data_IF_217629877943
#
_entry.id   IF_217629877943
#
_cell.length_a   1.000
_cell.length_b   1.000
_cell.length_c   1.000
_cell.angle_alpha   90.00
_cell.angle_beta   90.00
_cell.angle_gamma   90.00
#
_symmetry.space_group_name_H-M   'P 1'
#
loop_
_entity.id
_entity.type
_entity.pdbx_description
1 polymer ?
#
# COMPACT_ATOMS: atom_id res chain seq x y z
N UNK A 1 -12.11 84.36 -51.42
CA UNK A 1 -12.88 84.10 -51.85
C UNK A 1 -12.96 83.25 -52.80
N UNK A 2 -13.26 81.92 -52.61
CA UNK A 2 -13.95 80.56 -52.08
C UNK A 2 -13.66 79.57 -51.79
N UNK A 3 -14.16 78.65 -50.73
CA UNK A 3 -13.81 76.65 -50.84
C UNK A 3 -15.08 76.52 -51.67
N UNK A 4 -14.97 75.38 -52.30
CA UNK A 4 -14.70 74.00 -51.45
C UNK A 4 -14.13 73.21 -52.49
N UNK A 5 -14.16 71.74 -51.23
CA UNK A 5 -14.33 70.58 -51.32
C UNK A 5 -13.86 69.00 -51.65
N UNK A 6 -12.97 68.18 -51.47
CA UNK A 6 -13.79 66.77 -51.65
C UNK A 6 -12.24 66.08 -51.13
N UNK A 7 -12.55 64.48 -51.13
CA UNK A 7 -12.36 63.83 -49.13
C UNK A 7 -11.37 62.58 -49.22
N UNK A 8 -11.15 62.44 -48.07
CA UNK A 8 -10.18 61.66 -47.30
C UNK A 8 -10.96 60.13 -47.23
N UNK A 9 -10.17 59.46 -47.94
CA UNK A 9 -10.00 57.91 -48.09
C UNK A 9 -8.64 57.05 -47.15
N UNK A 10 -9.37 56.66 -46.18
CA UNK A 10 -8.37 55.87 -45.10
C UNK A 10 -8.29 54.50 -46.00
N UNK A 11 -7.04 53.96 -45.91
CA UNK A 11 -6.69 52.63 -46.75
C UNK A 11 -5.78 52.13 -45.67
N UNK A 12 -6.39 50.96 -45.15
CA UNK A 12 -6.03 50.28 -43.78
C UNK A 12 -4.84 49.35 -44.71
N UNK A 13 -3.62 48.73 -44.25
CA UNK A 13 -2.55 48.36 -44.68
C UNK A 13 -2.12 47.19 -44.10
N UNK A 14 -2.84 46.10 -44.31
CA UNK A 14 -2.44 44.27 -43.12
C UNK A 14 -0.98 44.19 -42.72
N UNK A 15 -0.68 44.43 -41.73
CA UNK A 15 0.26 43.85 -40.93
C UNK A 15 0.35 42.43 -40.88
N UNK A 16 1.70 42.04 -41.50
CA UNK A 16 2.44 40.55 -41.42
C UNK A 16 2.20 40.11 -40.15
N UNK A 17 1.57 38.64 -39.50
CA UNK A 17 1.84 38.64 -38.24
C UNK A 17 2.20 37.18 -38.71
N UNK A 18 3.92 36.94 -38.68
CA UNK A 18 4.36 35.54 -38.36
C UNK A 18 4.01 34.49 -37.74
N UNK A 19 3.32 33.72 -38.42
CA UNK A 19 2.83 32.23 -37.79
C UNK A 19 3.67 31.13 -37.06
N UNK A 20 4.40 31.50 -35.71
CA UNK A 20 4.75 30.52 -35.18
C UNK A 20 3.73 29.42 -34.56
N UNK A 21 3.81 27.73 -35.11
CA UNK A 21 3.31 27.17 -35.02
C UNK A 21 3.43 26.46 -33.58
N UNK A 22 2.72 26.70 -32.59
CA UNK A 22 3.31 26.07 -31.44
C UNK A 22 2.58 24.49 -31.31
N UNK A 23 3.14 23.31 -31.68
CA UNK A 23 2.78 22.47 -31.20
C UNK A 23 2.13 22.13 -29.85
N UNK A 24 0.58 22.13 -29.94
CA UNK A 24 -0.09 21.98 -28.54
C UNK A 24 -0.07 20.18 -27.93
N UNK A 25 0.89 20.30 -27.32
CA UNK A 25 0.38 18.92 -26.88
C UNK A 25 -0.92 19.20 -26.09
N UNK A 26 -1.72 18.20 -26.97
CA UNK A 26 -3.52 17.54 -25.78
C UNK A 26 -3.27 16.92 -24.97
N UNK A 27 -3.20 17.76 -23.89
CA UNK A 27 -3.93 17.78 -22.43
C UNK A 27 -5.18 16.93 -22.35
N UNK A 28 -5.41 15.75 -22.84
CA UNK A 28 -6.62 15.51 -22.47
C UNK A 28 -7.34 15.91 -21.03
N UNK A 29 -7.76 16.93 -20.83
CA UNK A 29 -8.47 17.08 -19.30
C UNK A 29 -9.95 16.65 -19.34
N UNK A 30 -10.13 16.21 -18.92
CA UNK A 30 -11.23 15.23 -18.33
C UNK A 30 -11.82 16.14 -17.49
N UNK A 31 -12.44 17.22 -17.70
CA UNK A 31 -13.55 17.78 -16.24
C UNK A 31 -14.28 16.73 -15.50
N UNK A 32 -13.55 16.38 -14.66
CA UNK A 32 -13.76 15.81 -13.07
C UNK A 32 -13.76 16.82 -12.53
N UNK A 33 -14.90 17.61 -11.92
CA UNK A 33 -15.48 17.97 -10.32
C UNK A 33 -14.47 17.69 -9.50
N UNK A 34 -13.24 18.47 -8.81
CA UNK A 34 -12.24 17.87 -7.73
C UNK A 34 -13.26 17.80 -6.66
N UNK A 35 -13.71 16.37 -6.29
CA UNK A 35 -14.01 16.01 -4.94
C UNK A 35 -14.17 17.21 -3.72
N UNK A 36 -14.81 17.79 -3.16
CA UNK A 36 -14.79 18.63 -2.65
C UNK A 36 -13.81 18.63 -1.49
N UNK A 37 -12.68 19.15 -0.88
CA UNK A 37 -11.48 18.60 -0.47
C UNK A 37 -12.41 18.13 1.25
N UNK A 38 -11.58 16.84 1.53
CA UNK A 38 -12.03 16.28 2.48
C UNK A 38 -11.95 16.62 3.88
N UNK A 39 -12.94 16.68 4.76
CA UNK A 39 -12.73 17.46 6.14
C UNK A 39 -10.99 17.01 6.77
N UNK A 40 -10.77 18.33 7.34
CA UNK A 40 -9.01 17.89 7.54
C UNK A 40 -9.33 17.78 9.54
N UNK A 41 -10.47 17.89 9.91
CA UNK A 41 -10.90 16.65 11.04
C UNK A 41 -10.90 15.38 10.78
N UNK A 42 -11.51 14.97 9.96
CA UNK A 42 -11.71 13.51 9.55
C UNK A 42 -10.45 13.24 8.84
N UNK A 43 -9.71 13.83 8.35
CA UNK A 43 -8.26 13.24 8.02
C UNK A 43 -7.33 13.18 9.45
N UNK A 44 -7.32 13.34 10.29
CA UNK A 44 -6.67 13.60 11.60
C UNK A 44 -7.03 12.45 12.06
N UNK A 45 -8.09 12.07 12.25
CA UNK A 45 -9.05 11.38 13.17
C UNK A 45 -8.52 9.86 12.69
N UNK A 46 -8.95 9.81 10.85
CA UNK A 46 -8.62 8.84 10.27
C UNK A 46 -7.00 8.00 10.28
N UNK A 47 -5.94 9.44 10.40
CA UNK A 47 -4.50 9.35 10.57
C UNK A 47 -4.37 8.38 11.71
N UNK A 48 -4.97 9.00 12.64
CA UNK A 48 -4.65 8.35 14.32
C UNK A 48 -5.08 7.12 14.64
N UNK A 49 -6.35 6.74 13.82
CA UNK A 49 -7.40 5.55 13.72
C UNK A 49 -6.31 4.07 12.48
N UNK A 50 -5.24 5.05 11.81
CA UNK A 50 -4.81 3.81 10.83
C UNK A 50 -3.64 3.79 11.49
N UNK A 51 -2.82 4.97 12.66
CA UNK A 51 -1.40 4.43 12.77
C UNK A 51 -1.34 3.90 14.46
N UNK A 52 -2.69 3.92 15.29
CA UNK A 52 -2.37 3.69 16.53
C UNK A 52 -3.35 3.23 16.76
N UNK A 53 -4.71 2.65 16.17
CA UNK A 53 -5.92 2.18 16.55
C UNK A 53 -5.56 0.82 16.44
N UNK A 54 -6.08 0.05 17.71
CA UNK A 54 -5.71 -1.49 17.52
C UNK A 54 -7.46 -2.09 17.43
N UNK A 55 -8.49 -1.76 17.79
CA UNK A 55 -9.39 -2.03 17.39
C UNK A 55 -9.86 -3.25 18.58
N UNK A 56 -8.59 -3.43 19.37
CA UNK A 56 -8.92 -3.76 20.52
C UNK A 56 -8.85 -5.59 20.75
N UNK A 57 -7.63 -5.53 19.42
CA UNK A 57 -7.21 -6.36 18.82
C UNK A 57 -5.95 -7.63 20.19
N UNK A 58 -5.86 -6.43 20.93
CA UNK A 58 -5.15 -6.92 21.95
C UNK A 58 -5.48 -8.85 22.35
N UNK A 59 -6.88 -8.69 22.83
CA UNK A 59 -7.44 -10.09 23.15
C UNK A 59 -6.89 -11.35 21.97
N UNK A 60 -6.04 -11.06 21.30
CA UNK A 60 -5.79 -12.21 19.97
C UNK A 60 -4.17 -11.47 20.24
N UNK A 61 -3.93 -11.02 20.07
CA UNK A 61 -1.88 -10.67 20.15
C UNK A 61 -1.32 -10.81 21.61
N UNK A 62 -2.19 -10.46 22.29
CA UNK A 62 -1.87 -10.49 23.81
C UNK A 62 -2.30 -11.54 24.52
N UNK A 63 -3.53 -12.29 24.36
CA UNK A 63 -4.58 -13.20 25.33
C UNK A 63 -3.85 -14.14 24.58
N UNK A 64 -4.43 -14.45 23.22
CA UNK A 64 -3.96 -15.79 22.62
C UNK A 64 -2.89 -16.25 22.05
N UNK A 65 -2.47 -15.34 21.53
CA UNK A 65 -1.15 -15.76 20.86
C UNK A 65 -0.05 -15.32 21.99
N UNK A 66 0.16 -14.86 23.12
CA UNK A 66 0.64 -14.70 24.37
C UNK A 66 2.09 -13.75 23.79
N UNK A 67 1.88 -13.28 22.58
CA UNK A 67 3.29 -12.68 21.82
C UNK A 67 3.91 -11.20 23.05
N UNK A 68 3.19 -11.22 23.50
CA UNK A 68 3.94 -10.16 24.64
C UNK A 68 5.24 -10.35 25.48
N UNK A 69 5.06 -12.03 26.10
CA UNK A 69 5.95 -12.75 26.93
C UNK A 69 7.11 -12.70 25.72
N UNK A 70 7.17 -13.13 24.66
CA UNK A 70 8.74 -13.18 23.66
C UNK A 70 8.76 -12.12 23.39
N UNK A 71 8.24 -11.07 23.17
CA UNK A 71 8.65 -9.60 23.17
C UNK A 71 9.67 -9.37 23.97
N UNK A 72 8.97 -9.38 25.72
CA UNK A 72 9.67 -9.06 26.68
C UNK A 72 11.14 -9.92 26.98
N UNK A 73 10.88 -10.84 26.56
CA UNK A 73 12.14 -11.69 27.08
C UNK A 73 13.13 -11.95 25.88
N UNK A 74 12.82 -11.47 24.19
CA UNK A 74 13.72 -11.98 23.63
C UNK A 74 13.51 -11.33 22.28
N UNK A 75 12.79 -10.19 22.23
CA UNK A 75 12.98 -9.35 20.92
C UNK A 75 13.58 -8.49 21.24
N UNK A 76 15.11 -8.02 20.91
CA UNK A 76 15.92 -6.84 20.49
C UNK A 76 15.53 -6.08 19.42
N UNK A 77 15.67 -4.72 19.17
CA UNK A 77 15.86 -3.54 18.24
C UNK A 77 16.36 -4.44 17.09
N UNK A 78 17.09 -5.32 17.08
CA UNK A 78 17.98 -5.45 16.02
C UNK A 78 17.04 -6.70 15.27
N UNK A 79 16.02 -7.62 16.59
CA UNK A 79 15.42 -8.69 16.06
C UNK A 79 14.80 -8.23 15.53
N UNK A 80 13.82 -7.22 15.85
CA UNK A 80 12.84 -6.73 15.38
C UNK A 80 12.75 -6.26 13.98
N UNK A 81 14.38 -5.08 13.79
CA UNK A 81 14.28 -4.98 11.96
C UNK A 81 14.64 -5.95 11.32
N UNK A 82 15.26 -7.24 11.71
CA UNK A 82 15.60 -8.31 11.19
C UNK A 82 13.99 -8.63 10.60
N UNK A 83 13.29 -8.99 11.06
CA UNK A 83 11.74 -9.32 10.44
C UNK A 83 10.92 -8.34 10.10
N UNK A 84 11.57 -7.26 9.79
CA UNK A 84 11.17 -5.72 8.95
C UNK A 84 10.08 -4.93 9.43
N UNK A 85 10.00 -4.86 11.25
CA UNK A 85 9.64 -4.06 11.72
C UNK A 85 10.72 -2.53 11.91
N UNK A 86 9.52 -1.59 11.79
CA UNK A 86 10.08 -0.10 11.27
C UNK A 86 10.07 0.86 12.42
N UNK A 87 11.15 1.47 12.85
CA UNK A 87 11.42 2.90 14.04
C UNK A 87 10.77 3.79 13.23
N UNK A 88 9.76 4.74 13.53
CA UNK A 88 9.33 6.27 13.42
C UNK A 88 10.43 7.11 14.04
N UNK A 89 11.08 7.54 13.61
CA UNK A 89 12.42 8.49 14.16
C UNK A 89 11.91 9.75 14.74
N UNK A 90 10.44 10.28 14.05
CA UNK A 90 9.66 11.27 15.09
C UNK A 90 9.27 11.61 16.21
N UNK A 91 8.91 9.79 16.05
CA UNK A 91 8.47 9.92 17.81
C UNK A 91 9.57 9.59 18.42
N UNK A 92 11.03 9.53 18.31
CA UNK A 92 12.25 9.72 19.57
C UNK A 92 12.37 10.67 19.94
N UNK A 93 12.54 11.23 20.66
CA UNK A 93 12.77 12.08 21.78
C UNK A 93 14.29 12.65 21.05
N UNK A 94 14.65 13.81 20.80
CA UNK A 94 16.01 14.53 20.15
C UNK A 94 17.45 13.83 21.05
N UNK A 95 17.11 13.30 22.56
CA UNK A 95 18.11 12.78 23.14
C UNK A 95 18.13 11.11 22.75
N UNK A 96 17.04 10.94 22.23
CA UNK A 96 17.53 9.28 21.92
C UNK A 96 18.14 8.78 20.58
N UNK A 97 17.41 10.22 19.84
CA UNK A 97 18.41 9.78 18.27
C UNK A 97 19.43 10.23 18.41
N UNK A 98 20.15 11.71 19.07
CA UNK A 98 21.80 11.61 19.50
C UNK A 98 22.19 10.88 19.83
N UNK A 99 21.29 9.50 20.92
CA UNK A 99 22.25 8.31 21.71
C UNK A 99 22.28 7.40 20.28
N UNK A 100 21.30 6.80 19.85
CA UNK A 100 21.35 6.10 18.66
C UNK A 100 22.60 6.39 17.35
N UNK A 101 22.77 8.03 16.81
CA UNK A 101 23.71 7.99 16.22
C UNK A 101 25.33 7.88 16.88
N UNK A 102 25.17 7.96 18.44
CA UNK A 102 26.84 7.82 19.04
C UNK A 102 26.77 5.93 19.16
N UNK A 103 25.86 5.47 19.15
CA UNK A 103 26.09 3.79 19.31
C UNK A 103 26.12 3.51 20.55
N UNK A 104 25.35 4.77 21.62
CA UNK A 104 25.08 4.60 22.58
C UNK A 104 23.79 3.75 23.23
N UNK A 105 22.92 3.51 22.32
CA UNK A 105 21.61 2.90 22.66
C UNK A 105 21.66 1.12 22.20
N UNK A 106 21.75 0.27 23.61
CA UNK A 106 22.22 -1.31 22.94
C UNK A 106 20.64 -2.03 22.42
N UNK A 107 20.81 -1.98 20.85
CA UNK A 107 19.80 -2.46 20.14
C UNK A 107 19.74 -3.89 19.98
N UNK A 108 20.76 -4.61 21.44
CA UNK A 108 20.83 -6.06 21.46
C UNK A 108 19.51 -6.48 22.87
N UNK A 109 19.15 -5.61 23.37
CA UNK A 109 18.55 -5.45 24.16
C UNK A 109 16.75 -5.48 24.52
N UNK A 110 16.00 -6.26 24.99
CA UNK A 110 14.48 -6.58 24.95
C UNK A 110 14.33 -5.08 25.19
N UNK A 111 14.95 -4.62 26.76
CA UNK A 111 14.42 -3.79 27.10
C UNK A 111 14.66 -2.26 26.40
N UNK A 112 15.26 -2.45 24.98
CA UNK A 112 15.01 -1.25 24.38
C UNK A 112 14.04 -1.33 23.47
N UNK A 113 13.65 -2.33 23.01
CA UNK A 113 12.23 -2.31 22.25
C UNK A 113 11.00 -2.25 23.20
N UNK A 114 11.00 -2.74 24.65
CA UNK A 114 9.93 -2.29 25.68
C UNK A 114 10.04 -0.29 25.32
N UNK A 115 11.12 0.24 25.82
CA UNK A 115 11.38 1.90 25.47
C UNK A 115 10.69 2.20 24.46
N UNK A 116 11.00 1.49 23.29
CA UNK A 116 10.77 1.73 22.03
C UNK A 116 8.85 2.26 21.80
N UNK A 117 8.48 0.77 22.42
CA UNK A 117 7.24 0.50 22.45
C UNK A 117 6.46 1.88 23.18
N UNK A 118 6.90 1.79 24.62
CA UNK A 118 6.24 2.90 25.25
C UNK A 118 6.14 4.50 24.70
N UNK A 119 7.29 4.50 23.79
CA UNK A 119 7.63 5.80 23.18
C UNK A 119 6.53 5.78 21.80
N UNK A 120 5.98 4.91 21.37
CA UNK A 120 5.02 4.29 20.21
C UNK A 120 5.70 4.79 18.75
N UNK A 121 7.23 4.64 18.82
CA UNK A 121 8.17 4.98 18.05
C UNK A 121 8.03 3.47 17.27
N UNK A 122 7.72 2.15 17.43
CA UNK A 122 7.56 1.22 16.54
C UNK A 122 6.16 1.10 15.48
N UNK A 123 6.66 1.13 14.28
CA UNK A 123 5.40 1.53 13.42
C UNK A 123 4.68 0.52 13.23
N UNK A 124 3.12 0.28 13.67
CA UNK A 124 2.53 -0.55 13.54
C UNK A 124 1.69 -1.22 14.90
N UNK A 125 3.02 -1.33 15.96
CA UNK A 125 2.66 -2.53 17.17
C UNK A 125 2.52 -0.94 17.91
N UNK A 126 1.58 -1.38 18.79
CA UNK A 126 0.97 -0.55 20.25
C UNK A 126 1.25 -1.73 21.20
N UNK A 127 2.12 -1.16 22.53
CA UNK A 127 2.19 -1.90 23.84
C UNK A 127 2.04 -0.94 25.05
N UNK A 128 1.24 -1.44 25.43
CA UNK A 128 0.78 -0.90 27.42
C UNK A 128 2.33 -1.40 27.94
N UNK A 129 3.32 -0.63 28.36
CA UNK A 129 4.11 -0.62 29.12
C UNK A 129 4.30 -0.35 30.19
N UNK A 130 4.45 -1.00 31.87
CA UNK A 130 4.31 -0.37 33.46
C UNK A 130 5.62 -1.30 33.69
N UNK A 131 6.21 -0.03 34.18
CA UNK A 131 7.56 0.08 35.36
C UNK A 131 6.89 -0.80 36.53
N UNK A 132 7.58 -2.04 36.67
CA UNK A 132 7.18 -2.85 37.92
C UNK A 132 8.49 -2.69 38.67
N UNK A 133 8.97 -2.24 39.73
CA UNK A 133 9.82 -2.37 40.93
C UNK A 133 10.76 -2.06 40.07
N UNK A 134 11.00 -0.64 39.27
CA UNK A 134 12.14 -0.77 38.34
C UNK A 134 12.01 -1.21 37.13
N UNK A 135 11.45 -1.97 36.92
CA UNK A 135 11.35 -2.98 35.45
C UNK A 135 10.68 -2.93 34.59
N UNK A 136 10.64 -1.90 33.42
CA UNK A 136 9.23 -1.93 32.71
C UNK A 136 9.10 -3.41 31.63
N UNK A 137 7.94 -3.45 31.85
CA UNK A 137 6.99 -5.04 31.40
C UNK A 137 6.12 -4.84 30.60
N UNK A 138 6.22 -5.60 29.74
CA UNK A 138 5.07 -5.59 28.57
C UNK A 138 3.41 -6.33 28.70
N UNK A 139 2.44 -5.36 29.69
CA UNK A 139 1.50 -5.76 29.84
C UNK A 139 -0.29 -6.40 28.29
N UNK A 140 0.28 -5.37 27.19
CA UNK A 140 -0.23 -5.59 26.49
C UNK A 140 0.34 -5.56 25.51
N UNK A 141 -0.23 -6.04 24.55
CA UNK A 141 0.80 -5.61 22.77
C UNK A 141 -0.53 -5.89 21.74
N UNK A 142 -0.75 -5.06 20.86
CA UNK A 142 -1.62 -5.01 19.82
C UNK A 142 -0.94 -4.83 18.23
N UNK A 143 -1.73 -4.71 17.38
CA UNK A 143 -1.32 -4.15 15.80
C UNK A 143 -2.15 -2.96 15.27
N UNK A 144 -1.79 -2.35 14.08
CA UNK A 144 -2.36 -1.52 13.65
C UNK A 144 -2.47 -1.89 12.04
N UNK A 145 -3.30 -1.42 10.93
CA UNK A 145 -3.09 -0.99 9.68
C UNK A 145 -1.89 -0.64 9.08
N UNK A 146 -1.03 0.49 9.65
CA UNK A 146 -0.44 0.63 9.63
C UNK A 146 1.31 0.12 9.76
N UNK A 147 1.05 -1.30 10.55
CA UNK A 147 2.30 -2.22 10.50
C UNK A 147 2.49 -3.22 9.06
N UNK A 148 1.88 -3.16 8.43
CA UNK A 148 1.32 -3.71 6.87
C UNK A 148 1.81 -2.48 5.51
N UNK A 149 0.94 -1.58 6.25
CA UNK A 149 1.12 -0.52 5.47
C UNK A 149 1.40 0.92 5.61
N UNK A 150 2.80 0.71 5.99
CA UNK A 150 3.44 1.74 6.19
C UNK A 150 4.85 1.06 6.00
N UNK A 151 5.90 2.13 6.03
CA UNK A 151 7.12 1.81 5.65
C UNK A 151 8.28 3.24 6.53
N UNK A 152 9.22 3.48 6.43
CA UNK A 152 9.76 4.67 6.46
C UNK A 152 10.57 4.77 5.76
N UNK A 153 11.15 6.20 5.12
CA UNK A 153 12.41 6.68 4.18
C UNK A 153 13.72 6.25 4.84
N UNK A 154 14.02 5.68 5.36
CA UNK A 154 15.35 5.17 5.88
C UNK A 154 16.40 6.41 6.44
N UNK A 155 15.77 7.22 6.54
CA UNK A 155 16.91 8.89 6.02
C UNK A 155 17.56 8.92 7.93
N UNK A 156 17.23 7.71 8.76
CA UNK A 156 18.30 7.83 10.04
C UNK A 156 18.78 6.41 9.37
N UNK A 157 18.39 5.69 9.52
CA UNK A 157 19.33 3.91 9.34
C UNK A 157 18.43 3.12 8.52
N UNK A 158 18.89 2.01 7.83
CA UNK A 158 18.00 1.18 7.56
C UNK A 158 16.83 0.73 8.65
N UNK A 159 15.33 0.63 7.97
CA UNK A 159 14.51 0.56 8.68
C UNK A 159 14.12 1.63 9.89
N UNK A 160 14.73 2.39 10.05
CA UNK A 160 14.82 3.83 10.69
C UNK A 160 14.53 5.27 10.39
N UNK A 161 13.48 5.67 9.98
CA UNK A 161 13.48 6.84 9.53
C UNK A 161 11.82 7.59 9.49
N UNK A 162 11.58 8.77 8.96
CA UNK A 162 9.95 9.21 8.74
C UNK A 162 9.21 8.10 8.24
N UNK A 163 7.92 8.41 8.87
CA UNK A 163 6.90 7.21 8.55
C UNK A 163 6.24 7.65 6.87
N UNK A 164 6.19 6.84 6.56
CA UNK A 164 5.71 6.56 4.62
C UNK A 164 4.54 5.41 5.23
N UNK A 165 2.86 6.38 5.05
CA UNK A 165 1.89 5.70 5.49
C UNK A 165 1.24 5.18 3.87
N UNK A 166 0.41 3.99 3.70
CA UNK A 166 0.05 3.87 2.32
C UNK A 166 1.38 3.01 1.46
N UNK A 167 2.69 3.21 2.19
CA UNK A 167 3.80 2.45 1.55
C UNK A 167 4.04 0.83 1.90
N UNK A 168 3.69 0.10 1.01
CA UNK A 168 4.09 -1.63 1.43
C UNK A 168 5.02 -1.83 2.11
N UNK A 169 5.15 -2.35 3.74
CA UNK A 169 6.14 -2.72 4.35
C UNK A 169 6.61 -4.03 3.50
N UNK A 170 7.93 -4.02 2.77
CA UNK A 170 8.36 -5.21 1.81
C UNK A 170 9.29 -6.13 2.86
N UNK A 171 9.81 -5.56 3.90
CA UNK A 171 10.59 -6.29 4.85
C UNK A 171 9.76 -7.30 5.98
N UNK A 172 8.49 -6.42 5.89
CA UNK A 172 8.30 -7.14 7.30
C UNK A 172 8.09 -8.71 6.76
N UNK A 173 7.92 -9.64 7.51
CA UNK A 173 7.88 -11.37 7.93
C UNK A 173 6.56 -11.18 9.27
N UNK A 174 5.55 -11.21 8.50
CA UNK A 174 4.28 -11.57 9.97
C UNK A 174 3.99 -12.55 10.12
N UNK A 175 5.00 -13.35 9.35
CA UNK A 175 4.50 -15.70 9.41
C UNK A 175 5.76 -15.68 9.99
N UNK A 176 6.88 -15.25 9.97
CA UNK A 176 8.01 -15.47 11.11
C UNK A 176 7.53 -14.51 12.94
N UNK A 177 7.08 -13.39 12.62
CA UNK A 177 6.78 -12.37 13.55
C UNK A 177 5.74 -13.80 14.68
N UNK A 178 4.42 -14.08 13.78
CA UNK A 178 3.50 -14.91 14.35
C UNK A 178 4.02 -16.09 14.80
N UNK A 179 4.69 -16.70 14.08
CA UNK A 179 5.27 -18.27 14.68
C UNK A 179 6.57 -18.12 15.92
N UNK A 180 6.76 -16.71 16.30
CA UNK A 180 7.12 -16.73 17.74
C UNK A 180 6.24 -17.24 18.92
N UNK A 181 4.97 -17.10 18.70
CA UNK A 181 4.05 -17.21 19.53
C UNK A 181 4.10 -18.73 20.20
N UNK A 182 4.10 -18.78 21.71
CA UNK A 182 4.66 -20.30 22.53
C UNK A 182 2.99 -20.96 22.48
N UNK A 183 2.17 -20.61 22.05
CA UNK A 183 0.83 -20.83 21.70
C UNK A 183 0.58 -22.07 20.96
N UNK A 184 1.95 -21.44 19.33
CA UNK A 184 1.43 -21.93 18.16
C UNK A 184 2.35 -23.68 18.02
N UNK A 185 1.53 -24.84 17.62
CA UNK A 185 2.05 -26.01 17.47
C UNK A 185 3.04 -26.03 16.22
N UNK A 186 4.48 -26.72 15.73
CA UNK A 186 4.94 -26.97 15.19
C UNK A 186 4.65 -27.02 13.68
N UNK A 187 3.68 -27.44 13.43
CA UNK A 187 2.50 -27.54 11.69
C UNK A 187 2.14 -26.37 11.64
N UNK A 188 1.55 -25.65 12.53
CA UNK A 188 1.31 -23.95 12.72
C UNK A 188 2.49 -23.04 12.60
N UNK A 189 3.31 -23.52 13.51
CA UNK A 189 4.83 -22.45 12.60
C UNK A 189 5.43 -22.66 10.93
N UNK A 190 5.12 -23.81 10.89
CA UNK A 190 5.62 -24.08 9.38
C UNK A 190 5.15 -23.46 8.35
N UNK A 191 3.69 -23.13 8.99
CA UNK A 191 3.13 -22.80 7.50
C UNK A 191 3.23 -21.20 7.73
N UNK A 192 2.61 -20.53 8.50
CA UNK A 192 3.52 -19.10 8.86
C UNK A 192 4.54 -18.88 8.72
N UNK A 193 5.99 -19.89 8.74
CA UNK A 193 7.20 -19.44 8.16
C UNK A 193 7.54 -19.79 6.90
N UNK A 194 6.21 -20.30 6.23
CA UNK A 194 6.78 -20.17 4.76
C UNK A 194 5.92 -19.03 3.82
N UNK A 195 5.76 -17.80 4.69
CA UNK A 195 4.91 -16.74 3.94
C UNK A 195 6.10 -15.84 3.04
N UNK A 196 7.14 -16.03 4.09
CA UNK A 196 8.41 -14.97 3.89
C UNK A 196 8.07 -13.66 3.39
N UNK A 197 9.04 -12.62 3.69
CA UNK A 197 9.19 -11.32 3.97
C UNK A 197 7.88 -10.42 2.51
N UNK A 198 7.24 -9.33 3.04
CA UNK A 198 6.31 -8.54 2.54
C UNK A 198 5.08 -9.31 1.93
N UNK A 199 4.92 -10.61 2.41
CA UNK A 199 3.81 -11.46 2.15
C UNK A 199 2.88 -11.71 3.25
N UNK A 200 1.50 -11.38 3.28
CA UNK A 200 0.58 -12.35 3.75
C UNK A 200 -0.93 -13.05 3.43
N UNK A 201 -0.81 -14.13 3.61
CA UNK A 201 -2.61 -14.45 3.51
C UNK A 201 -3.54 -14.11 4.32
N UNK A 202 -4.30 -13.58 3.88
CA UNK A 202 -5.62 -12.77 4.64
C UNK A 202 -6.66 -13.79 4.70
N UNK A 203 -6.83 -14.96 3.89
CA UNK A 203 -8.05 -16.05 4.32
C UNK A 203 -7.43 -16.56 5.12
N UNK A 204 -6.15 -17.38 5.21
CA UNK A 204 -5.35 -18.68 5.81
C UNK A 204 -6.38 -19.11 7.03
N UNK A 205 -6.60 -18.01 8.63
CA UNK A 205 -7.01 -18.27 9.22
C UNK A 205 -8.16 -18.70 9.19
N UNK A 206 -9.36 -18.27 7.80
CA UNK A 206 -10.76 -18.50 7.34
C UNK A 206 -10.59 -20.34 7.04
N UNK A 207 -10.04 -20.81 5.99
CA UNK A 207 -9.99 -21.82 5.17
C UNK A 207 -8.99 -22.58 5.29
N UNK A 208 -7.55 -22.47 6.04
CA UNK A 208 -6.81 -23.36 6.57
C UNK A 208 -5.54 -23.53 5.46
N UNK A 209 -6.00 -22.95 3.97
CA UNK A 209 -5.23 -22.78 2.89
C UNK A 209 -3.89 -21.68 2.98
N UNK A 210 -2.82 -22.37 2.57
CA UNK A 210 -1.57 -21.17 2.38
C UNK A 210 -1.64 -20.77 1.09
N UNK A 211 -1.57 -19.29 0.68
CA UNK A 211 -1.42 -18.82 -0.33
C UNK A 211 -1.26 -17.32 -0.32
N UNK A 212 -0.19 -17.05 0.84
CA UNK A 212 0.47 -15.46 0.86
C UNK A 212 0.36 -14.86 -0.22
N UNK A 213 -0.06 -13.79 0.19
CA UNK A 213 -0.11 -12.67 -1.37
C UNK A 213 0.91 -11.40 -0.99
N UNK A 214 1.87 -10.76 -1.67
CA UNK A 214 2.40 -9.56 -2.02
C UNK A 214 1.71 -8.63 -1.40
N UNK A 215 2.08 -7.88 -0.20
CA UNK A 215 1.39 -6.44 0.97
C UNK A 215 1.15 -5.63 -0.15
N UNK A 216 -0.46 -5.00 -0.55
CA UNK A 216 -0.31 -4.09 -1.50
C UNK A 216 -0.28 -2.82 -1.28
N UNK A 217 0.34 -2.19 -2.49
CA UNK A 217 0.35 -0.62 -1.82
C UNK A 217 -1.25 0.36 -1.27
N UNK A 218 -1.27 0.86 -0.32
CA UNK A 218 -2.44 1.57 0.32
C UNK A 218 -2.98 2.87 0.08
N UNK A 219 -1.59 3.65 -1.51
CA UNK A 219 -1.69 4.91 -1.76
C UNK A 219 -2.83 4.95 -2.73
N UNK A 220 -2.91 5.61 -3.92
CA UNK A 220 -2.96 5.51 -4.78
C UNK A 220 -4.73 5.42 -4.81
N UNK A 221 -5.45 5.25 -4.08
CA UNK A 221 -6.64 4.41 -4.57
C UNK A 221 -8.66 5.32 -4.70
N UNK A 222 -7.72 6.53 -4.45
CA UNK A 222 -8.78 7.37 -4.76
C UNK A 222 -9.87 7.55 -5.96
N UNK A 223 -10.81 7.24 -5.97
CA UNK A 223 -11.57 6.94 -7.10
C UNK A 223 -11.73 5.75 -7.38
N UNK A 224 -11.12 4.73 -6.83
CA UNK A 224 -10.83 2.97 -7.26
C UNK A 224 -12.09 2.53 -6.49
N UNK A 225 -13.17 1.93 -6.61
CA UNK A 225 -14.54 1.20 -6.46
C UNK A 225 -14.32 -0.42 -6.12
N UNK A 226 -13.67 -1.02 -6.68
CA UNK A 226 -12.66 -2.41 -6.42
C UNK A 226 -11.29 -2.20 -5.92
N UNK A 227 -11.66 -2.24 -4.51
CA UNK A 227 -9.96 -1.81 -4.31
C UNK A 227 -9.22 -3.18 -3.67
N UNK A 228 -9.55 -4.32 -3.53
CA UNK A 228 -9.04 -5.25 -2.78
C UNK A 228 -8.54 -5.99 -3.95
N UNK A 229 -7.64 -6.62 -4.22
CA UNK A 229 -7.11 -7.68 -4.96
C UNK A 229 -8.07 -8.33 -6.07
N UNK A 230 -8.90 -8.92 -5.40
CA UNK A 230 -10.12 -9.65 -6.24
C UNK A 230 -11.28 -8.69 -6.16
N UNK A 231 -11.63 -7.55 -6.19
CA UNK A 231 -12.05 -6.72 -5.95
C UNK A 231 -14.07 -7.50 -5.25
N UNK A 232 -13.35 -7.82 -3.70
CA UNK A 232 -14.31 -8.31 -2.90
C UNK A 232 -14.53 -6.69 -2.14
N UNK A 233 -15.94 -6.83 -1.75
CA UNK A 233 -16.44 -5.07 -1.51
C UNK A 233 -16.53 -4.24 -2.78
N UNK A 234 -17.21 -3.12 -2.36
CA UNK A 234 -17.76 -2.10 -2.72
C UNK A 234 -16.87 -0.64 -2.53
N UNK A 235 -16.54 -0.70 -1.20
CA UNK A 235 -15.19 0.34 -0.83
C UNK A 235 -14.37 0.02 -0.18
N UNK A 236 -13.08 0.69 0.55
CA UNK A 236 -12.46 0.37 1.29
C UNK A 236 -12.86 0.03 2.54
N UNK A 237 -13.76 0.33 3.30
CA UNK A 237 -14.31 0.22 5.02
C UNK A 237 -15.03 -1.35 4.54
N UNK A 238 -15.23 -1.48 3.61
CA UNK A 238 -15.68 -3.42 3.71
C UNK A 238 -13.71 -4.34 4.01
N UNK A 239 -12.92 -3.63 3.26
CA UNK A 239 -11.96 -4.56 3.88
C UNK A 239 -11.33 -4.46 5.27
N UNK A 240 -11.63 -2.63 5.30
CA UNK A 240 -11.09 -2.57 6.47
C UNK A 240 -11.65 -3.11 7.39
N UNK A 241 -12.52 -3.61 7.84
CA UNK A 241 -13.93 -4.28 8.39
C UNK A 241 -13.16 -5.41 8.67
N UNK A 242 -13.12 -6.28 7.13
CA UNK A 242 -12.24 -7.38 7.41
C UNK A 242 -10.96 -7.90 8.24
N UNK A 243 -10.03 -6.93 7.64
CA UNK A 243 -9.10 -7.11 8.29
C UNK A 243 -8.71 -6.80 9.68
N UNK A 244 -9.69 -5.55 9.91
CA UNK A 244 -9.62 -5.05 11.38
C UNK A 244 -10.19 -6.60 11.96
N UNK A 245 -11.63 -6.81 11.51
CA UNK A 245 -12.05 -7.92 12.61
C UNK A 245 -11.70 -9.62 12.70
N UNK A 246 -11.07 -9.85 11.51
CA UNK A 246 -10.64 -11.21 11.29
C UNK A 246 -9.70 -12.00 10.85
N UNK A 247 -8.82 -10.36 10.89
CA UNK A 247 -7.35 -11.15 10.38
C UNK A 247 -6.17 -10.22 11.52
N UNK A 248 -6.82 -8.72 12.23
CA UNK A 248 -6.30 -8.17 12.87
C UNK A 248 -6.63 -8.83 14.76
N UNK A 249 -7.92 -9.19 15.10
CA UNK A 249 -8.74 -10.04 15.94
C UNK A 249 -9.00 -8.78 17.05
N UNK A 250 -9.68 -7.40 16.22
CA UNK A 250 -10.06 -6.30 16.58
C UNK A 250 -11.47 -6.59 17.24
N UNK A 251 -12.50 -6.15 18.00
CA UNK A 251 -13.49 -6.44 18.51
C UNK A 251 -15.08 -5.50 17.82
N UNK A 252 -15.77 -6.84 17.51
CA UNK A 252 -16.56 -6.50 16.53
C UNK A 252 -16.93 -7.54 15.71
N UNK A 253 -18.00 -7.16 14.43
CA UNK A 253 -19.15 -8.46 13.62
C UNK A 253 -18.31 -8.24 12.14
N UNK A 254 -18.03 -9.28 11.51
CA UNK A 254 -17.89 -9.10 10.05
C UNK A 254 -18.93 -10.39 9.60
N UNK A 255 -19.23 -9.97 8.02
CA UNK A 255 -20.39 -10.81 7.73
C UNK A 255 -19.81 -10.39 6.23
N UNK A 256 -19.79 -11.90 5.53
CA UNK A 256 -19.61 -11.67 4.16
C UNK A 256 -20.34 -13.51 4.26
N UNK A 257 -21.83 -13.24 3.33
CA UNK A 257 -22.26 -14.28 2.99
C UNK A 257 -21.72 -14.97 1.49
N UNK A 258 -21.38 -14.59 0.76
CA UNK A 258 -21.08 -15.42 -0.40
C UNK A 258 -20.01 -16.23 0.10
N UNK A 259 -18.95 -15.63 1.28
CA UNK A 259 -18.21 -16.54 1.51
C UNK A 259 -18.56 -17.42 2.80
N UNK A 260 -19.91 -17.73 3.16
CA UNK A 260 -20.42 -18.66 4.51
C UNK A 260 -19.39 -17.86 5.43
N UNK A 261 -18.94 -16.99 5.67
CA UNK A 261 -18.76 -16.11 6.86
C UNK A 261 -19.05 -15.77 7.91
N UNK A 262 -19.19 -15.76 9.29
CA UNK A 262 -19.76 -14.74 10.03
C UNK A 262 -18.52 -14.40 10.91
N UNK A 263 -17.79 -13.51 11.75
CA UNK A 263 -16.77 -13.81 12.47
C UNK A 263 -17.15 -12.47 13.60
N UNK A 264 -17.56 -13.07 15.05
CA UNK A 264 -18.04 -12.28 15.88
C UNK A 264 -16.58 -12.22 17.13
N UNK A 265 -16.12 -11.09 17.36
CA UNK A 265 -15.38 -10.88 18.62
C UNK A 265 -15.50 -9.92 19.61
N UNK A 266 -15.55 -10.19 21.23
CA UNK A 266 -15.76 -9.66 22.07
C UNK A 266 -17.46 -9.09 22.45
N UNK A 267 -17.71 -8.39 22.56
CA UNK A 267 -19.31 -8.11 23.33
C UNK A 267 -19.82 -6.62 22.58
N UNK A 268 -18.67 -5.65 22.19
CA UNK A 268 -18.64 -4.43 22.05
C UNK A 268 -18.14 -4.18 20.47
N UNK A 269 -18.77 -3.55 19.58
CA UNK A 269 -17.96 -2.75 18.25
C UNK A 269 -17.22 -2.02 18.59
N UNK A 270 -15.62 -2.07 18.16
CA UNK A 270 -14.64 -1.18 18.52
C UNK A 270 -14.20 -0.21 16.59
N UNK A 271 -14.69 -1.34 15.76
CA UNK A 271 -14.47 -0.73 14.56
C UNK A 271 -15.59 0.07 13.91
N UNK A 272 -16.61 -0.28 13.27
CA UNK A 272 -17.55 0.23 12.68
C UNK A 272 -17.56 1.75 12.46
N UNK A 273 -17.64 2.66 14.14
CA UNK A 273 -17.23 3.76 13.92
C UNK A 273 -16.30 4.73 13.54
N UNK A 274 -15.26 4.17 13.60
CA UNK A 274 -13.73 4.12 13.12
C UNK A 274 -13.95 4.37 11.34
N UNK A 275 -14.82 3.78 10.93
CA UNK A 275 -14.10 3.13 9.66
C UNK A 275 -14.38 4.38 8.15
N UNK A 276 -14.99 5.69 8.83
CA UNK A 276 -15.56 6.36 7.71
C UNK A 276 -14.19 7.69 8.15
N UNK A 277 -13.82 7.77 9.00
CA UNK A 277 -12.33 8.85 9.04
C UNK A 277 -11.29 7.78 8.30
N UNK A 278 -11.30 6.38 8.59
CA UNK A 278 -10.34 5.60 8.16
C UNK A 278 -9.88 5.47 6.50
N UNK A 279 -11.77 5.11 6.13
CA UNK A 279 -11.35 5.27 4.95
C UNK A 279 -10.68 7.00 4.24
N UNK A 280 -11.48 7.73 5.05
CA UNK A 280 -11.13 9.35 3.74
C UNK A 280 -9.92 9.10 3.94
N UNK A 281 -9.07 9.31 5.41
CA UNK A 281 -7.49 9.10 5.10
C UNK A 281 -6.94 8.32 4.28
N UNK A 282 -6.95 6.87 4.07
CA UNK A 282 -6.36 6.11 2.90
C UNK A 282 -6.65 6.71 1.41
N UNK A 283 -7.95 7.24 1.01
CA UNK A 283 -8.07 7.42 0.48
C UNK A 283 -7.53 9.05 -0.42
N UNK A 284 -6.63 9.38 0.77
CA UNK A 284 -5.99 11.04 0.90
C UNK A 284 -4.53 10.70 0.42
N UNK A 285 -4.43 9.30 0.51
CA UNK A 285 -2.88 8.82 0.45
C UNK A 285 -2.61 8.66 -1.00
N UNK A 286 -2.19 9.57 -1.90
CA UNK A 286 -1.70 10.21 -3.13
C UNK A 286 -0.33 9.23 -3.63
N UNK A 287 -0.69 8.11 -4.85
CA UNK A 287 0.39 7.85 -5.45
C UNK A 287 2.12 8.45 -5.48
N UNK A 288 2.82 7.64 -5.27
CA UNK A 288 4.16 8.65 -4.88
C UNK A 288 4.78 8.96 -6.35
N UNK A 289 4.90 10.09 -6.77
CA UNK A 289 5.95 10.97 -7.91
C UNK A 289 7.04 9.98 -7.93
N UNK A 290 7.73 9.51 -9.45
CA UNK A 290 8.99 8.73 -9.70
C UNK A 290 9.94 9.96 -9.15
N UNK A 291 11.16 9.47 -8.69
CA UNK A 291 11.88 10.35 -8.10
C UNK A 291 12.65 11.03 -9.48
N UNK A 292 13.29 12.09 -9.63
CA UNK A 292 13.74 12.93 -10.41
C UNK A 292 14.72 12.04 -11.35
N UNK A 293 15.03 12.24 -12.31
CA UNK A 293 15.89 10.77 -13.04
C UNK A 293 15.52 9.59 -13.03
N UNK A 294 14.49 8.75 -12.60
CA UNK A 294 14.76 7.03 -12.34
C UNK A 294 13.98 6.53 -13.14
N UNK A 295 13.87 7.32 -14.15
CA UNK A 295 13.14 7.01 -15.62
C UNK A 295 13.74 7.41 -16.75
N UNK A 296 13.96 6.66 -18.27
CA UNK A 296 14.69 7.50 -19.27
C UNK A 296 13.37 8.20 -19.99
N UNK A 297 13.19 9.73 -20.15
CA UNK A 297 12.03 10.37 -20.89
C UNK A 297 11.79 10.18 -22.02
N UNK A 298 12.67 9.66 -22.87
CA UNK A 298 12.30 9.55 -24.64
C UNK A 298 12.17 8.34 -24.37
N UNK A 299 12.74 7.10 -23.56
CA UNK A 299 12.23 5.83 -23.79
C UNK A 299 10.90 5.44 -23.07
N UNK A 300 10.33 6.51 -22.17
CA UNK A 300 9.28 6.19 -21.64
C UNK A 300 8.20 6.76 -22.53
N UNK A 301 8.38 7.82 -23.37
CA UNK A 301 7.65 8.04 -24.78
C UNK A 301 7.20 6.93 -25.83
N UNK A 302 8.26 6.29 -26.08
CA UNK A 302 8.34 5.06 -26.67
C UNK A 302 7.31 3.66 -26.42
N UNK A 303 7.79 3.80 -25.28
CA UNK A 303 6.82 3.06 -24.05
C UNK A 303 5.55 3.61 -23.84
N UNK A 304 5.06 4.67 -23.59
CA UNK A 304 3.55 4.89 -23.71
C UNK A 304 2.57 4.42 -25.30
N UNK A 305 3.31 4.44 -26.49
CA UNK A 305 2.90 4.36 -27.54
C UNK A 305 2.73 3.06 -27.79
N UNK A 306 4.07 2.31 -27.42
CA UNK A 306 3.49 0.60 -27.50
C UNK A 306 2.69 0.17 -25.98
N UNK A 307 2.40 0.97 -25.30
CA UNK A 307 1.63 0.74 -23.97
C UNK A 307 0.23 1.13 -24.82
N UNK A 308 -0.27 1.90 -25.44
CA UNK A 308 -1.44 2.51 -26.04
C UNK A 308 -1.94 1.29 -27.35
N UNK A 309 -0.56 0.96 -27.82
CA UNK A 309 -0.95 0.53 -29.17
C UNK A 309 -0.64 -1.32 -28.91
N UNK A 310 0.90 -1.68 -29.36
CA UNK A 310 1.01 -2.80 -29.64
C UNK A 310 1.22 -3.91 -28.50
N UNK A 311 1.15 -3.10 -27.42
CA UNK A 311 1.44 -4.24 -25.94
C UNK A 311 0.00 -4.18 -25.40
N UNK A 312 -0.94 -3.33 -25.67
CA UNK A 312 -2.54 -3.20 -25.22
C UNK A 312 -2.57 -3.32 -23.89
N UNK A 313 -2.33 -2.55 -23.32
CA UNK A 313 -2.11 -2.63 -21.63
C UNK A 313 -2.93 -1.48 -21.43
N UNK A 314 -3.11 -0.73 -22.54
CA UNK A 314 -4.14 0.28 -22.39
C UNK A 314 -5.83 -0.71 -22.48
N UNK A 315 -6.16 -1.40 -22.69
CA UNK A 315 -7.10 -1.94 -22.74
C UNK A 315 -7.61 -2.31 -21.32
N UNK A 316 -7.23 -2.60 -19.95
CA UNK A 316 -7.17 -2.64 -18.60
C UNK A 316 -7.08 -1.52 -17.95
N UNK A 317 -5.44 -1.11 -18.40
CA UNK A 317 -4.86 0.22 -17.68
C UNK A 317 -5.66 1.19 -18.34
N UNK A 318 -6.75 2.04 -17.97
CA UNK A 318 -7.43 3.03 -18.79
C UNK A 318 -7.75 4.02 -17.76
N UNK A 319 -8.37 5.17 -18.32
CA UNK A 319 -8.63 6.59 -17.57
C UNK A 319 -7.68 6.90 -16.25
N UNK A 320 -8.20 8.09 -15.96
CA UNK A 320 -7.12 8.72 -15.16
C UNK A 320 -6.18 7.85 -13.92
N UNK A 321 -7.31 7.18 -13.42
CA UNK A 321 -6.91 5.93 -12.53
C UNK A 321 -5.88 4.96 -12.89
N UNK A 322 -5.65 4.70 -14.30
CA UNK A 322 -5.18 3.77 -14.93
C UNK A 322 -5.52 2.37 -14.18
N UNK A 323 -6.70 1.76 -14.71
CA UNK A 323 -7.45 0.76 -14.01
C UNK A 323 -8.82 0.86 -14.45
N UNK A 324 -9.25 -0.49 -14.98
CA UNK A 324 -10.88 -0.49 -15.55
C UNK A 324 -11.70 -1.27 -14.14
N UNK A 325 -11.12 -1.23 -12.74
CA UNK A 325 -11.58 -1.75 -12.04
C UNK A 325 -12.40 -1.29 -11.28
N UNK A 326 -13.35 0.09 -11.47
CA UNK A 326 -15.15 0.22 -11.29
C UNK A 326 -15.75 -0.16 -12.67
N UNK A 327 -15.52 -0.08 -13.75
CA UNK A 327 -16.40 -0.80 -14.73
C UNK A 327 -16.29 -2.98 -14.54
N UNK A 328 -14.88 -3.08 -14.58
CA UNK A 328 -15.16 -5.09 -14.01
C UNK A 328 -14.50 -4.92 -13.68
N UNK A 329 -14.26 -6.54 -13.45
CA UNK A 329 -13.31 -7.52 -12.65
C UNK A 329 -13.04 -8.43 -13.83
N UNK A 330 -11.77 -9.17 -13.95
CA UNK A 330 -11.41 -10.31 -14.84
C UNK A 330 -11.11 -11.60 -14.08
N UNK A 331 -11.36 -12.52 -14.96
CA UNK A 331 -11.21 -14.21 -14.36
C UNK A 331 -10.04 -14.41 -14.25
N UNK A 332 -9.94 -15.45 -13.75
CA UNK A 332 -8.39 -16.05 -13.09
C UNK A 332 -7.57 -16.37 -14.10
N UNK A 333 -8.18 -16.50 -15.25
CA UNK A 333 -7.20 -16.85 -16.60
C UNK A 333 -6.56 -15.81 -17.39
N UNK A 334 -7.11 -14.51 -16.91
CA UNK A 334 -6.08 -12.99 -17.45
C UNK A 334 -5.45 -12.70 -16.45
N UNK A 335 -5.22 -14.00 -15.31
CA UNK A 335 -4.40 -13.11 -14.73
C UNK A 335 -2.47 -13.89 -14.91
N UNK A 336 -1.46 -12.69 -15.10
CA UNK A 336 -0.14 -13.60 -15.18
C UNK A 336 0.24 -14.74 -14.80
N UNK A 337 -0.24 -14.84 -13.52
CA UNK A 337 0.56 -15.51 -12.48
C UNK A 337 -0.59 -17.05 -12.24
N UNK A 338 -1.89 -17.32 -12.74
CA UNK A 338 -2.60 -17.97 -12.70
C UNK A 338 -2.56 -19.22 -13.91
N UNK A 339 -2.73 -20.46 -13.66
CA UNK A 339 -3.10 -21.12 -12.91
C UNK A 339 -2.05 -21.28 -11.66
N UNK A 340 -3.01 -21.14 -10.53
CA UNK A 340 -2.25 -21.58 -9.03
C UNK A 340 -2.73 -22.49 -8.06
N UNK A 341 -1.91 -23.69 -7.24
CA UNK A 341 -2.86 -24.01 -6.28
C UNK A 341 -2.36 -24.10 -4.96
N UNK A 342 -3.10 -23.33 -4.06
CA UNK A 342 -4.70 -23.46 -5.01
C UNK A 342 -4.86 -22.27 -5.07
N UNK A 343 -5.61 -21.80 -6.12
CA UNK A 343 -6.28 -20.56 -6.40
C UNK A 343 -6.28 -19.51 -5.87
N UNK A 344 -5.52 -17.82 -5.72
CA UNK A 344 -6.04 -16.82 -5.14
C UNK A 344 -7.50 -16.58 -4.83
N UNK A 345 -7.49 -15.61 -6.31
CA UNK A 345 -9.01 -15.09 -6.62
C UNK A 345 -10.21 -16.67 -6.14
N UNK A 346 -10.09 -17.97 -6.45
CA UNK A 346 -11.22 -18.91 -5.68
C UNK A 346 -11.30 -18.96 -4.57
N UNK A 347 -10.84 -18.41 -3.57
CA UNK A 347 -11.11 -18.31 -2.10
C UNK A 347 -11.69 -16.78 -2.23
N UNK A 348 -11.97 -16.16 -2.99
CA UNK A 348 -12.48 -15.11 -2.67
C UNK A 348 -14.10 -15.01 -2.59
N UNK A 349 -14.55 -13.46 -2.79
CA UNK A 349 -16.41 -13.20 -2.57
C UNK A 349 -16.36 -13.09 -4.33
N UNK A 350 -15.28 -12.32 -4.55
CA UNK A 350 -15.87 -12.67 -5.97
C UNK A 350 -15.58 -13.54 -7.37
N UNK A 351 -14.54 -14.28 -6.79
CA UNK A 351 -13.71 -15.42 -7.82
C UNK A 351 -12.50 -14.54 -8.98
N UNK A 352 -13.03 -13.07 -9.04
CA UNK A 352 -11.97 -12.47 -10.01
C UNK A 352 -10.59 -12.10 -9.60
N UNK A 353 -10.19 -11.19 -10.44
CA UNK A 353 -8.92 -10.09 -10.53
C UNK A 353 -9.29 -8.87 -10.84
N UNK A 354 -9.24 -7.85 -10.01
CA UNK A 354 -9.35 -6.68 -10.63
C UNK A 354 -7.63 -6.13 -11.26
N UNK A 355 -8.15 -5.17 -11.84
CA UNK A 355 -7.44 -4.35 -12.45
C UNK A 355 -6.47 -3.50 -11.65
N UNK A 356 -5.05 -3.67 -11.42
CA UNK A 356 -4.34 -2.45 -10.21
C UNK A 356 -3.64 -1.77 -10.98
N UNK A 357 -4.32 -0.31 -10.58
CA UNK A 357 -3.99 1.18 -11.02
C UNK A 357 -2.42 0.92 -10.87
N UNK A 358 -1.76 1.59 -11.59
CA UNK A 358 -0.14 2.14 -11.93
C UNK A 358 0.68 3.23 -11.40
N UNK A 359 -0.16 4.21 -10.78
CA UNK A 359 0.04 5.23 -10.18
C UNK A 359 0.52 4.81 -9.33
N UNK A 360 2.54 5.18 -9.11
CA UNK A 360 3.26 4.97 -8.23
C UNK A 360 4.15 3.56 -8.50
N UNK A 361 3.60 2.60 -10.07
CA UNK A 361 3.97 1.44 -9.66
C UNK A 361 5.58 1.09 -9.69
N UNK A 362 6.38 2.16 -9.98
CA UNK A 362 8.01 2.24 -9.80
C UNK A 362 7.81 1.53 -8.90
N UNK A 363 7.48 2.39 -7.14
CA UNK A 363 7.79 2.36 -5.84
C UNK A 363 7.93 1.33 -4.82
N UNK A 364 6.67 0.19 -5.37
CA UNK A 364 6.72 -1.20 -4.84
C UNK A 364 7.13 -2.82 -5.53
N UNK A 365 8.40 -2.88 -6.18
CA UNK A 365 8.43 -4.09 -6.51
C UNK A 365 8.39 -5.32 -4.87
N UNK A 366 8.14 -6.41 -5.20
CA UNK A 366 7.96 -7.37 -6.22
C UNK A 366 6.44 -6.80 -6.77
N UNK A 367 6.49 -7.26 -8.15
CA UNK A 367 5.25 -7.23 -8.50
C UNK A 367 4.02 -8.64 -9.32
N UNK A 368 3.52 -8.69 -9.59
CA UNK A 368 2.05 -9.63 -9.36
C UNK A 368 1.64 -9.57 -7.89
N UNK A 369 0.57 -10.91 -7.30
CA UNK A 369 0.18 -11.04 -6.71
C UNK A 369 0.79 -11.91 -5.34
N UNK A 370 1.64 -12.74 -6.49
CA UNK A 370 2.13 -13.93 -5.65
C UNK A 370 3.65 -13.08 -5.51
N UNK A 371 3.97 -12.25 -6.51
CA UNK A 371 5.90 -11.37 -6.13
C UNK A 371 6.62 -12.08 -7.20
N UNK A 372 5.88 -12.64 -8.08
CA UNK A 372 6.90 -13.68 -8.80
C UNK A 372 8.07 -13.08 -10.19
N UNK A 373 7.37 -11.34 -10.20
CA UNK A 373 8.25 -10.41 -10.99
C UNK A 373 8.98 -9.24 -10.26
N UNK A 374 10.37 -9.66 -10.44
CA UNK A 374 10.96 -8.50 -9.74
C UNK A 374 11.06 -7.20 -9.91
N UNK A 375 10.75 -7.06 -11.31
CA UNK A 375 10.82 -6.10 -11.85
C UNK A 375 9.78 -5.31 -12.76
N UNK A 376 10.03 -3.71 -13.23
CA UNK A 376 8.82 -4.16 -14.26
C UNK A 376 9.62 -4.78 -15.51
N UNK A 377 10.39 -4.66 -15.98
CA UNK A 377 10.58 -5.43 -17.39
C UNK A 377 9.97 -6.70 -17.19
N UNK A 378 10.71 -7.88 -15.94
CA UNK A 378 9.34 -8.93 -15.48
C UNK A 378 8.19 -8.95 -16.06
N UNK A 379 7.36 -7.54 -15.26
CA UNK A 379 6.05 -7.75 -15.48
C UNK A 379 5.89 -7.92 -16.92
N UNK A 380 6.43 -6.91 -17.63
CA UNK A 380 6.05 -6.62 -19.33
C UNK A 380 6.60 -8.00 -20.24
N UNK A 381 7.72 -8.43 -19.90
CA UNK A 381 8.22 -9.79 -20.34
C UNK A 381 7.31 -10.63 -20.32
N UNK A 382 6.39 -10.85 -18.84
CA UNK A 382 5.67 -12.09 -18.73
C UNK A 382 4.04 -12.18 -19.54
N UNK A 383 3.79 -10.71 -19.69
CA UNK A 383 2.61 -10.34 -20.44
C UNK A 383 2.86 -10.75 -22.23
N UNK A 384 3.97 -10.38 -22.36
CA UNK A 384 4.30 -9.86 -24.06
C UNK A 384 4.84 -11.86 -24.34
N UNK A 385 5.44 -12.89 -23.41
CA UNK A 385 4.89 -14.43 -23.40
C UNK A 385 3.68 -15.03 -23.67
N UNK A 386 2.93 -14.78 -22.79
CA UNK A 386 1.48 -15.47 -22.14
C UNK A 386 1.14 -14.88 -23.19
N UNK A 387 0.67 -13.22 -23.51
CA UNK A 387 -0.34 -12.69 -24.50
C UNK A 387 0.20 -12.66 -26.42
N UNK A 388 1.53 -13.21 -25.87
CA UNK A 388 2.07 -13.72 -27.15
C UNK A 388 1.99 -12.11 -28.32
N UNK A 389 2.68 -10.93 -27.75
CA UNK A 389 2.55 -9.44 -27.85
C UNK A 389 3.87 -9.26 -29.03
N UNK A 390 4.58 -9.86 -29.01
CA UNK A 390 5.80 -9.69 -30.04
C UNK A 390 6.52 -8.65 -30.05
N UNK A 391 6.36 -8.12 -28.65
CA UNK A 391 7.61 -6.78 -28.18
C UNK A 391 9.15 -7.45 -28.08
N UNK A 392 9.81 -6.71 -28.70
CA UNK A 392 11.25 -7.13 -28.98
C UNK A 392 11.77 -6.69 -27.62
N UNK A 393 12.93 -7.41 -26.87
CA UNK A 393 13.81 -6.92 -25.89
C UNK A 393 14.05 -5.10 -25.47
N UNK A 394 13.42 -4.19 -26.51
CA UNK A 394 13.58 -3.12 -26.17
C UNK A 394 12.46 -2.36 -26.47
N UNK A 395 11.92 -2.57 -26.98
CA UNK A 395 10.25 -2.73 -27.12
C UNK A 395 9.77 -2.73 -25.12
N UNK A 396 10.35 -4.14 -24.88
CA UNK A 396 9.89 -4.49 -23.24
C UNK A 396 10.20 -3.57 -22.35
N UNK A 397 11.72 -2.88 -22.20
CA UNK A 397 12.33 -2.06 -21.79
C UNK A 397 11.83 -0.57 -21.74
N UNK A 398 11.53 -0.26 -22.77
CA UNK A 398 10.39 1.21 -23.15
C UNK A 398 9.10 1.18 -22.76
N UNK A 399 8.35 0.33 -22.73
CA UNK A 399 7.23 0.29 -22.43
C UNK A 399 7.27 0.18 -20.39
N UNK A 400 8.16 -1.07 -19.55
CA UNK A 400 8.82 -0.39 -18.45
C UNK A 400 9.51 0.71 -18.21
N UNK A 401 9.85 1.19 -18.93
CA UNK A 401 10.15 2.87 -18.72
C UNK A 401 9.07 3.58 -18.35
N UNK A 402 8.37 3.74 -19.45
CA UNK A 402 6.86 4.07 -19.29
C UNK A 402 5.90 3.76 -17.91
N UNK A 403 5.88 2.51 -17.24
CA UNK A 403 5.52 2.10 -16.21
C UNK A 403 6.17 3.01 -14.98
N UNK A 404 7.90 3.28 -14.52
CA UNK A 404 8.47 3.58 -13.76
C UNK A 404 7.94 5.36 -13.77
N UNK A 405 7.26 6.31 -15.22
CA UNK A 405 6.72 7.39 -15.04
C UNK A 405 5.70 7.85 -14.55
N UNK A 406 4.84 6.42 -14.39
CA UNK A 406 3.73 6.61 -13.84
C UNK A 406 3.71 6.50 -12.46
#
# INVERSE_FOLDING_TARGET
>A
MPTPTAPFHVRLAPWLAALVATLALWSCGGSDDPAAPLDPKLLAEGRQVFRFDTFGDEAQWTDTLRLHEVIETAVSPATALAVGLKVDVEALPQAVQDALKAGQVDLGSPATTLALLKLDAVVGVKGEVETVNGVDRLRKVGITCALCHSTVDDSFAKGIGRRLDGWPNRDLDPGAIISLSPVLDAKAKAVYQSWGKGKYDPRFNLDGLSKPVVIPPAFGLAGVGKITLTGDGDDIAYWNRYVAVTQMGGQGTFDEPRLNLHVVHGSTDLVSAKLPALQAYQLSLAAPAPPPGSFDTAAAARGQALFMGKAQCATCHAGSAFTDANAMLHPPSASMVEPENPSYAARSATKMYRTAPLPGAWSHAPYFHDGSAATLEDVVSTYNQRQQLQLSPDEVRDVAQYLRSL
#
